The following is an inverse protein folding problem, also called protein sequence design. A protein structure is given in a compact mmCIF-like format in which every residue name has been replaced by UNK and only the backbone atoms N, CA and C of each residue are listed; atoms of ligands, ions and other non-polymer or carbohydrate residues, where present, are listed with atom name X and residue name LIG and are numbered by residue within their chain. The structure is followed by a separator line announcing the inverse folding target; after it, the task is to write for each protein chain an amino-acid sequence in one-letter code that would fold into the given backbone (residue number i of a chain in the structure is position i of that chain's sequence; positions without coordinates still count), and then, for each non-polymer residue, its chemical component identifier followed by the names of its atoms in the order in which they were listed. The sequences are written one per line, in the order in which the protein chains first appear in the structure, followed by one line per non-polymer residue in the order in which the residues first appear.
data_IF_506602745527
#
_entry.id   IF_506602745527
#
_cell.length_a   1.000
_cell.length_b   1.000
_cell.length_c   1.000
_cell.angle_alpha   90.00
_cell.angle_beta   90.00
_cell.angle_gamma   90.00
#
_symmetry.space_group_name_H-M   'P 1'
#
loop_
_entity.id
_entity.type
_entity.pdbx_description
1 polymer ?
#
# COMPACT_ATOMS: atom_id res chain seq x y z
N UNK A 1 -3.14 -6.77 7.20
CA UNK A 1 -2.08 -6.48 6.17
C UNK A 1 -1.60 -7.44 5.33
N UNK A 2 -1.14 -7.48 4.21
CA UNK A 2 -0.28 -8.69 3.85
C UNK A 2 1.13 -8.60 3.84
N UNK A 3 1.97 -9.31 3.82
CA UNK A 3 3.15 -9.75 3.88
C UNK A 3 3.47 -9.98 2.62
N UNK A 4 4.89 -9.29 1.68
CA UNK A 4 4.87 -9.59 -0.04
C UNK A 4 6.27 -10.97 0.31
N UNK A 5 5.56 -11.69 -0.87
CA UNK A 5 6.33 -12.49 -1.17
C UNK A 5 7.51 -11.80 -1.84
N UNK A 6 9.53 -12.00 -0.87
CA UNK A 6 10.42 -11.63 -1.22
C UNK A 6 11.17 -12.80 -1.19
N UNK A 7 12.05 -13.10 -2.22
CA UNK A 7 13.18 -13.89 -2.11
C UNK A 7 14.25 -13.97 -0.79
N UNK A 8 14.97 -14.98 -0.34
CA UNK A 8 15.88 -14.88 0.45
C UNK A 8 17.15 -14.38 -0.30
N UNK A 9 17.69 -12.84 0.23
CA UNK A 9 18.90 -11.89 -0.83
C UNK A 9 18.04 -11.07 -1.64
N UNK A 10 16.65 -11.06 -1.52
CA UNK A 10 16.52 -9.96 -2.21
C UNK A 10 17.11 -8.53 -2.28
N UNK A 11 17.60 -7.73 -3.12
CA UNK A 11 18.38 -7.07 -2.97
C UNK A 11 17.88 -5.30 -3.34
N UNK A 12 16.99 -5.31 -2.22
CA UNK A 12 15.18 -4.47 -2.02
C UNK A 12 14.46 -3.98 -3.63
N UNK A 13 15.16 -4.38 -4.56
CA UNK A 13 14.26 -4.06 -5.63
C UNK A 13 13.07 -3.97 -5.33
N UNK A 14 11.95 -2.97 -6.53
CA UNK A 14 10.78 -3.38 -6.51
C UNK A 14 9.91 -4.89 -6.77
N UNK A 15 8.85 -5.06 -5.84
CA UNK A 15 8.47 -6.56 -6.08
C UNK A 15 7.19 -6.22 -6.29
N UNK A 16 6.07 -6.93 -6.90
CA UNK A 16 4.51 -6.07 -7.25
C UNK A 16 4.06 -6.70 -5.98
N UNK A 17 3.03 -6.00 -5.75
CA UNK A 17 2.59 -5.66 -4.12
C UNK A 17 1.09 -5.92 -4.49
N UNK A 18 0.32 -5.62 -5.74
CA UNK A 18 -0.95 -5.44 -5.59
C UNK A 18 -1.20 -5.37 -7.16
N UNK A 19 -2.77 -5.49 -7.49
CA UNK A 19 -3.26 -5.70 -8.79
C UNK A 19 -4.83 -5.13 -8.37
N UNK A 20 -5.07 -3.93 -8.65
CA UNK A 20 -6.50 -3.61 -8.12
C UNK A 20 -7.29 -3.28 -10.14
N UNK A 21 -8.89 -3.92 -10.34
CA UNK A 21 -9.41 -3.74 -11.61
C UNK A 21 -10.45 -3.16 -11.31
N UNK A 22 -11.07 -2.06 -12.02
CA UNK A 22 -12.43 -1.67 -12.29
C UNK A 22 -13.24 -2.22 -13.81
N UNK A 23 -14.13 -3.27 -12.96
CA UNK A 23 -14.96 -4.21 -14.23
C UNK A 23 -15.35 -3.27 -15.39
N UNK A 24 -16.12 -1.75 -14.53
CA UNK A 24 -17.34 -1.10 -15.00
C UNK A 24 -16.38 -0.37 -15.70
N UNK A 25 -14.72 -0.03 -15.77
CA UNK A 25 -14.28 0.95 -16.52
C UNK A 25 -13.27 0.95 -17.07
N UNK A 26 -12.86 -0.53 -17.05
CA UNK A 26 -11.67 -1.26 -17.42
C UNK A 26 -10.40 -0.86 -17.06
N UNK A 27 -10.22 0.30 -15.91
CA UNK A 27 -8.85 1.01 -15.34
C UNK A 27 -8.53 0.30 -14.84
N UNK A 28 -6.93 -0.25 -14.57
CA UNK A 28 -5.86 -1.07 -13.59
C UNK A 28 -5.20 -0.16 -13.04
N UNK A 29 -4.86 -0.07 -11.67
CA UNK A 29 -4.09 0.38 -10.87
C UNK A 29 -3.17 -1.21 -10.36
N UNK A 30 -1.78 -0.99 -10.72
CA UNK A 30 -1.04 -2.02 -10.13
C UNK A 30 -0.35 -1.26 -9.40
N UNK A 31 0.50 -2.05 -8.19
CA UNK A 31 1.49 -1.18 -8.01
C UNK A 31 2.87 -1.87 -7.08
N UNK A 32 4.00 -1.76 -7.55
CA UNK A 32 4.96 -2.66 -6.92
C UNK A 32 5.97 -1.36 -6.17
N UNK A 33 6.52 -2.26 -5.33
CA UNK A 33 7.01 -1.50 -3.99
C UNK A 33 8.72 -2.28 -3.76
N UNK A 34 8.96 -1.19 -2.56
CA UNK A 34 10.26 -2.00 -2.26
C UNK A 34 10.19 -2.46 -0.72
N UNK A 35 8.50 -1.64 -0.26
CA UNK A 35 8.15 -2.41 1.15
C UNK A 35 8.21 -3.91 1.04
N UNK A 36 8.19 -4.43 2.67
CA UNK A 36 8.07 -5.51 2.71
C UNK A 36 6.14 -6.33 2.60
N UNK A 37 5.93 -5.42 3.24
CA UNK A 37 4.43 -5.16 3.47
C UNK A 37 3.33 -4.13 2.77
N UNK A 38 2.20 -4.24 2.51
CA UNK A 38 0.72 -3.79 1.81
C UNK A 38 -0.34 -3.87 3.27
N UNK A 39 -1.17 -2.73 3.58
CA UNK A 39 -1.98 -2.46 4.09
C UNK A 39 -3.54 -2.36 2.51
N UNK A 40 -3.74 -2.67 3.31
CA UNK A 40 -6.11 -3.25 2.52
C UNK A 40 -6.76 -2.15 3.27
N UNK A 41 -7.13 -1.02 3.25
CA UNK A 41 -8.00 -0.46 4.03
C UNK A 41 -9.22 -0.24 2.85
N UNK A 42 -10.61 -0.72 2.87
CA UNK A 42 -11.89 -0.73 1.98
C UNK A 42 -12.21 0.75 2.35
N UNK A 43 -12.29 1.38 3.54
CA UNK A 43 -12.60 2.62 3.09
C UNK A 43 -13.90 2.36 4.62
N UNK A 44 -14.00 2.23 5.76
CA UNK A 44 -14.95 1.14 6.74
C UNK A 44 -15.26 2.23 7.24
N UNK A 45 -14.33 3.27 7.74
CA UNK A 45 -15.18 4.87 8.84
C UNK A 45 -15.49 5.28 7.83
N UNK A 46 -15.53 5.79 6.19
CA UNK A 46 -16.05 6.68 5.83
C UNK A 46 -17.59 6.94 5.44
N UNK A 47 -18.01 8.09 6.02
CA UNK A 47 -19.28 7.94 7.05
C UNK A 47 -20.15 8.85 6.07
N UNK A 48 -19.97 9.62 4.85
CA UNK A 48 -20.75 10.55 4.32
C UNK A 48 -20.52 11.91 5.06
N UNK A 49 -20.00 12.16 5.81
CA UNK A 49 -19.69 13.30 6.37
C UNK A 49 -18.70 14.50 5.44
N UNK A 50 -17.92 13.79 4.56
CA UNK A 50 -16.91 14.77 3.84
C UNK A 50 -17.25 14.41 2.05
N UNK A 51 -17.49 15.90 1.74
CA UNK A 51 -17.37 15.52 0.00
C UNK A 51 -16.14 15.63 -0.43
N UNK A 52 -16.15 15.11 -1.92
CA UNK A 52 -14.80 15.66 -2.69
C UNK A 52 -14.76 16.48 -3.74
N UNK A 53 -13.58 16.75 -4.24
CA UNK A 53 -13.90 17.90 -5.15
C UNK A 53 -15.12 17.87 -6.45
N UNK A 54 -15.34 16.25 -6.66
CA UNK A 54 -16.72 16.03 -7.26
C UNK A 54 -17.90 16.13 -7.12
N UNK A 55 -17.91 16.88 -5.92
CA UNK A 55 -19.04 16.74 -5.14
C UNK A 55 -19.67 16.12 -4.76
N UNK A 56 -19.21 14.56 -4.46
CA UNK A 56 -19.82 13.46 -4.11
C UNK A 56 -19.30 13.38 -1.99
N UNK A 57 -20.23 12.85 -1.65
CA UNK A 57 -20.06 12.21 -0.25
C UNK A 57 -19.38 11.10 -0.35
N UNK A 58 -18.20 10.75 0.56
CA UNK A 58 -17.52 10.08 0.76
C UNK A 58 -17.85 8.79 1.34
N UNK A 59 -18.89 8.05 1.16
CA UNK A 59 -19.28 6.78 2.29
C UNK A 59 -18.32 5.68 2.47
N UNK A 60 -18.81 4.62 3.16
CA UNK A 60 -18.44 3.50 3.31
C UNK A 60 -17.86 2.73 2.25
N UNK A 61 -16.66 1.87 1.84
CA UNK A 61 -16.53 1.50 0.86
C UNK A 61 -16.30 1.91 -0.85
N UNK A 62 -16.79 3.58 -0.71
CA UNK A 62 -16.68 4.30 -2.14
C UNK A 62 -15.47 4.40 -2.65
N UNK A 63 -14.17 3.68 -1.68
CA UNK A 63 -12.69 4.82 -2.08
C UNK A 63 -12.11 2.86 -0.70
N UNK A 64 -10.89 2.70 -1.40
CA UNK A 64 -9.93 2.00 -0.71
C UNK A 64 -8.39 2.43 -0.26
N UNK A 65 -7.78 2.23 0.07
CA UNK A 65 -6.52 2.25 0.27
C UNK A 65 -5.43 1.21 0.55
N UNK A 66 -4.49 1.56 -0.60
CA UNK A 66 -3.18 0.51 -0.65
C UNK A 66 -1.64 1.09 -0.11
N UNK A 67 -1.22 0.76 1.20
CA UNK A 67 -0.23 1.43 1.90
C UNK A 67 0.41 0.56 1.91
N UNK A 68 1.56 0.78 1.09
CA UNK A 68 2.95 0.15 1.24
C UNK A 68 3.72 0.35 2.35
N UNK A 69 4.08 -0.26 3.52
CA UNK A 69 5.12 -0.31 4.68
C UNK A 69 5.57 -1.49 4.97
N UNK A 70 6.48 -1.48 6.07
CA UNK A 70 6.81 -2.30 7.29
C UNK A 70 5.25 -2.85 7.84
N UNK A 71 5.69 -4.09 8.64
CA UNK A 71 4.55 -4.45 9.40
C UNK A 71 4.39 -3.89 10.05
N UNK A 72 2.65 -3.40 10.51
CA UNK A 72 2.16 -3.28 12.06
C UNK A 72 2.65 -3.56 12.92
N UNK A 73 3.27 -2.65 14.04
CA UNK A 73 3.50 -3.19 15.31
C UNK A 73 5.39 -3.38 15.17
N UNK A 74 5.69 -3.78 14.17
CA UNK A 74 7.38 -4.04 14.27
C UNK A 74 8.21 -3.32 14.82
N UNK A 75 7.80 -2.12 15.66
CA UNK A 75 8.91 -1.81 16.94
C UNK A 75 8.39 -2.78 18.34
N UNK A 76 7.46 -3.51 17.85
CA UNK A 76 7.65 -4.41 19.29
C UNK A 76 8.02 -5.38 19.09
N UNK A 77 7.64 -6.17 17.74
CA UNK A 77 7.94 -7.52 17.20
C UNK A 77 9.26 -7.76 17.17
N UNK A 78 9.92 -8.27 17.90
CA UNK A 78 11.19 -8.67 16.80
C UNK A 78 12.21 -9.50 16.22
N UNK A 79 10.81 -9.91 15.51
CA UNK A 79 10.81 -11.23 14.20
C UNK A 79 10.46 -10.30 12.97
N UNK A 80 9.97 -9.05 13.02
CA UNK A 80 9.73 -8.13 12.03
C UNK A 80 10.72 -7.67 11.50
N UNK A 81 10.59 -7.24 10.05
CA UNK A 81 11.35 -6.29 9.91
C UNK A 81 11.49 -5.11 10.34
N UNK A 82 13.04 -5.09 10.49
CA UNK A 82 13.17 -3.40 11.49
C UNK A 82 12.80 -2.23 11.05
N UNK A 83 12.18 -1.52 12.07
CA UNK A 83 11.63 0.07 11.20
C UNK A 83 12.64 1.42 12.03
N UNK A 84 14.09 0.23 12.40
CA UNK A 84 15.12 1.34 13.09
C UNK A 84 15.74 2.02 12.24
N UNK A 85 15.87 2.83 12.34
CA UNK A 85 16.96 3.92 11.36
C UNK A 85 17.78 5.07 12.51
N UNK A 86 19.07 4.23 12.84
CA UNK A 86 19.95 4.72 13.50
C UNK A 86 20.94 6.43 12.62
N UNK A 87 21.61 7.10 13.66
CA UNK A 87 22.20 8.47 13.23
C UNK A 87 23.23 7.88 12.52
N UNK A 88 23.72 8.26 10.89
CA UNK A 88 23.99 8.45 9.87
C UNK A 88 23.52 7.66 8.37
N UNK A 89 22.29 7.00 9.17
CA UNK A 89 21.68 6.01 8.29
C UNK A 89 21.53 6.12 7.17
N UNK A 90 20.41 5.27 5.95
CA UNK A 90 19.98 6.59 5.48
C UNK A 90 18.40 5.67 4.54
N UNK A 91 17.21 5.72 4.93
CA UNK A 91 16.18 5.22 4.72
C UNK A 91 15.67 5.39 3.05
N UNK A 92 15.36 4.59 2.43
CA UNK A 92 14.98 4.68 0.88
C UNK A 92 13.87 3.69 1.06
N UNK A 93 12.58 3.84 0.05
CA UNK A 93 11.25 3.69 -0.32
C UNK A 93 11.10 4.03 -1.60
N UNK A 94 10.48 2.86 -1.87
CA UNK A 94 9.87 3.45 -3.56
C UNK A 94 8.58 2.35 -3.40
N UNK A 95 7.35 3.52 -3.94
CA UNK A 95 6.48 3.10 -4.59
C UNK A 95 6.03 3.44 -6.02
N UNK A 96 5.64 2.54 -6.82
CA UNK A 96 4.88 2.86 -8.41
C UNK A 96 4.09 2.39 -8.72
N UNK A 97 3.28 3.60 -9.08
CA UNK A 97 1.58 3.17 -8.81
C UNK A 97 1.83 2.98 -10.35
N UNK A 98 1.47 2.37 -11.16
CA UNK A 98 1.54 1.86 -12.99
C UNK A 98 0.11 1.39 -12.74
N UNK A 99 -0.52 2.40 -14.20
CA UNK A 99 -2.03 2.78 -14.31
C UNK A 99 -1.99 2.36 -16.55
N UNK A 100 -3.09 1.28 -16.07
CA UNK A 100 -3.08 0.81 -17.40
C UNK A 100 -5.08 0.65 -17.81
N UNK A 101 -5.36 0.04 -18.66
CA UNK A 101 -6.81 0.16 -19.06
C UNK A 101 -6.70 -1.35 -20.10
N UNK A 102 -8.15 -2.65 -19.16
CA UNK A 102 -7.97 -3.81 -20.45
C UNK A 102 -9.15 -3.35 -20.19
#
# INVERSE_FOLDING_TARGET
NFVLDRSEGDDGSLVSASRAVSPQTGRVLEISTTEPGIQFYSGNFLNGAFGGPSGQAYRQGDAFALETQHFPDSPNQPDFPSTELAPGETFTSSTVYTFSAE
#
